data_IF_039476458634
#
_entry.id   IF_039476458634
#
_cell.length_a   1.000
_cell.length_b   1.000
_cell.length_c   1.000
_cell.angle_alpha   90.00
_cell.angle_beta   90.00
_cell.angle_gamma   90.00
#
_symmetry.space_group_name_H-M   'P 1'
#
loop_
_entity.id
_entity.type
_entity.pdbx_description
1 polymer ?
#
# COMPACT_ATOMS: atom_id res chain seq x y z
N UNK A 1 -24.61 4.05 -27.23
CA UNK A 1 -23.39 4.66 -26.95
C UNK A 1 -23.31 5.75 -26.32
N UNK A 2 -22.53 6.48 -25.11
CA UNK A 2 -22.68 7.35 -24.55
C UNK A 2 -23.61 8.58 -24.00
N UNK A 3 -24.50 7.51 -22.70
CA UNK A 3 -25.26 8.01 -21.52
C UNK A 3 -24.84 7.39 -20.25
N UNK A 4 -23.85 6.35 -20.46
CA UNK A 4 -23.58 5.58 -18.95
C UNK A 4 -21.97 5.68 -18.53
N UNK A 5 -21.43 6.98 -19.28
CA UNK A 5 -19.76 7.40 -18.85
C UNK A 5 -20.15 8.88 -17.86
N UNK A 6 -21.34 9.16 -18.03
CA UNK A 6 -21.33 10.46 -17.03
C UNK A 6 -21.55 9.93 -15.78
N UNK A 7 -22.76 8.68 -15.80
CA UNK A 7 -23.03 8.59 -14.13
C UNK A 7 -21.90 7.66 -13.26
N UNK A 8 -20.77 7.72 -14.26
CA UNK A 8 -19.54 6.70 -13.34
C UNK A 8 -18.47 8.00 -12.61
N UNK A 9 -19.17 9.58 -13.38
CA UNK A 9 -18.28 10.66 -12.99
C UNK A 9 -18.55 11.35 -11.74
N UNK A 10 -20.29 11.14 -11.74
CA UNK A 10 -21.27 11.74 -10.51
C UNK A 10 -20.70 11.47 -9.46
N UNK A 11 -20.57 9.81 -9.55
CA UNK A 11 -20.53 9.42 -8.23
C UNK A 11 -19.43 9.48 -7.04
N UNK A 12 -17.73 9.83 -8.25
CA UNK A 12 -16.82 10.59 -7.49
C UNK A 12 -17.21 11.99 -7.23
N UNK A 13 -18.37 12.94 -7.32
CA UNK A 13 -17.83 14.09 -6.81
C UNK A 13 -19.01 14.44 -5.87
N UNK A 14 -19.52 12.92 -5.68
CA UNK A 14 -20.80 13.46 -4.19
C UNK A 14 -20.24 12.76 -2.95
N UNK A 15 -19.20 13.68 -2.26
CA UNK A 15 -19.12 14.27 -0.93
C UNK A 15 -18.70 13.04 -0.35
N UNK A 16 -17.27 13.46 0.10
CA UNK A 16 -16.41 12.77 1.81
C UNK A 16 -15.50 11.67 1.55
N UNK A 17 -14.74 11.68 0.62
CA UNK A 17 -13.39 10.98 0.99
C UNK A 17 -12.60 11.22 1.62
N UNK A 18 -12.75 12.31 2.93
CA UNK A 18 -12.14 12.93 3.61
C UNK A 18 -11.99 11.20 4.61
N UNK A 19 -10.93 10.38 4.25
CA UNK A 19 -10.09 9.70 5.24
C UNK A 19 -8.94 10.33 6.24
N UNK A 20 -9.60 11.10 6.96
CA UNK A 20 -9.31 11.64 8.06
C UNK A 20 -9.24 10.53 8.75
N UNK A 21 -7.90 10.29 8.97
CA UNK A 21 -7.66 9.11 10.22
C UNK A 21 -8.85 8.43 10.48
N UNK A 22 -8.77 7.49 9.92
CA UNK A 22 -10.05 6.58 9.95
C UNK A 22 -9.79 6.29 11.13
N UNK A 23 -11.17 6.49 12.37
CA UNK A 23 -10.65 5.86 13.79
C UNK A 23 -11.39 5.16 13.77
N UNK A 24 -11.50 3.66 12.97
CA UNK A 24 -11.15 2.27 12.57
C UNK A 24 -10.00 1.33 12.80
N UNK A 25 -9.20 2.54 12.06
CA UNK A 25 -7.81 2.20 12.14
C UNK A 25 -6.95 2.19 13.48
N UNK A 26 -7.42 3.52 14.48
CA UNK A 26 -6.50 4.21 15.89
C UNK A 26 -6.80 2.33 16.70
N UNK A 27 -8.40 1.84 16.69
CA UNK A 27 -8.78 0.71 17.27
C UNK A 27 -7.87 -0.36 17.22
N UNK A 28 -7.50 -0.06 15.86
CA UNK A 28 -6.48 -1.73 15.39
C UNK A 28 -5.29 -1.92 15.78
N UNK A 29 -4.78 -0.15 15.49
CA UNK A 29 -3.42 -0.51 16.08
C UNK A 29 -3.26 -0.71 17.01
N UNK A 30 -3.67 -0.79 18.40
CA UNK A 30 -3.16 -0.92 19.62
C UNK A 30 -2.85 -2.54 19.96
N UNK A 31 -3.95 -3.27 19.55
CA UNK A 31 -4.32 -5.04 19.50
C UNK A 31 -3.45 -5.71 18.87
N UNK A 32 -3.24 -5.05 17.18
CA UNK A 32 -2.45 -5.76 16.58
C UNK A 32 -0.93 -6.11 16.87
N UNK A 33 -0.33 -5.46 17.37
CA UNK A 33 0.85 -5.40 17.53
C UNK A 33 1.78 -6.87 17.91
N UNK A 34 0.42 -7.57 18.89
CA UNK A 34 0.66 -9.13 19.13
C UNK A 34 0.75 -10.21 18.35
N UNK A 35 -0.03 -10.04 17.15
CA UNK A 35 -0.40 -10.72 16.19
C UNK A 35 0.26 -10.73 14.84
N UNK A 36 1.38 -10.53 14.39
CA UNK A 36 2.33 -11.13 13.37
C UNK A 36 1.93 -11.12 12.36
N UNK A 37 1.78 -9.93 11.62
CA UNK A 37 1.73 -9.80 9.78
C UNK A 37 1.99 -8.28 9.46
N UNK A 38 2.96 -8.99 8.91
CA UNK A 38 4.73 -7.52 8.15
C UNK A 38 3.47 -6.98 7.04
N UNK A 39 3.18 -7.41 6.29
CA UNK A 39 2.27 -6.78 5.20
C UNK A 39 1.01 -5.96 5.83
N UNK A 40 0.38 -6.48 6.54
CA UNK A 40 -0.46 -5.50 7.24
C UNK A 40 -0.15 -4.65 7.73
N UNK A 41 0.49 -4.35 8.72
CA UNK A 41 1.57 -3.49 9.19
C UNK A 41 2.40 -2.70 8.32
N UNK A 42 3.07 -2.66 7.30
CA UNK A 42 3.58 -2.17 6.10
C UNK A 42 1.78 -1.59 5.33
N UNK A 43 0.99 -1.87 5.44
CA UNK A 43 -0.59 -1.15 5.00
C UNK A 43 -0.89 -0.45 5.53
N UNK A 44 -0.98 -0.40 6.92
CA UNK A 44 -1.16 0.41 8.06
C UNK A 44 -0.18 1.60 8.26
N UNK A 45 1.51 1.00 7.93
CA UNK A 45 1.79 2.50 8.46
C UNK A 45 2.39 3.18 7.53
N UNK A 46 2.89 2.20 6.35
CA UNK A 46 3.50 3.21 5.35
C UNK A 46 2.84 3.56 3.51
N UNK A 47 1.83 2.39 3.57
CA UNK A 47 0.96 2.71 2.24
C UNK A 47 0.11 3.53 2.54
N UNK A 48 -0.20 4.82 2.18
CA UNK A 48 -1.25 5.85 2.26
C UNK A 48 -2.23 5.91 1.16
N UNK A 49 -3.31 5.75 1.53
CA UNK A 49 -4.56 5.79 0.17
C UNK A 49 -4.53 7.14 0.07
N UNK A 50 -4.67 7.38 -1.42
CA UNK A 50 -4.48 9.05 -2.08
C UNK A 50 -5.40 8.69 -3.27
N UNK A 51 -6.58 8.92 -3.41
CA UNK A 51 -6.35 9.00 -4.48
C UNK A 51 -6.78 9.46 -5.65
N UNK A 52 -6.16 8.81 -7.45
CA UNK A 52 -6.01 9.24 -8.25
C UNK A 52 -4.39 8.63 -8.33
N UNK A 53 -3.40 9.19 -7.30
CA UNK A 53 -2.47 8.66 -7.03
C UNK A 53 -1.99 6.65 -7.18
N UNK A 54 -0.77 6.45 -7.88
CA UNK A 54 -0.37 5.32 -8.18
C UNK A 54 0.81 4.74 -8.38
N UNK A 55 1.24 3.53 -7.67
CA UNK A 55 2.53 3.48 -7.63
C UNK A 55 2.75 1.94 -8.68
N UNK A 56 3.68 2.03 -8.56
CA UNK A 56 4.47 0.37 -9.21
C UNK A 56 4.07 -0.77 -8.21
N UNK A 57 3.75 -1.74 -9.11
CA UNK A 57 3.92 -3.06 -8.48
C UNK A 57 5.36 -3.16 -7.67
N UNK A 58 6.51 -2.88 -8.46
CA UNK A 58 7.75 -2.91 -7.99
C UNK A 58 8.64 -1.97 -7.30
N UNK A 59 7.71 -0.49 -6.69
CA UNK A 59 8.11 0.32 -5.84
C UNK A 59 7.49 0.06 -4.43
N UNK A 60 6.18 -0.31 -4.79
CA UNK A 60 5.47 -1.06 -3.18
C UNK A 60 6.18 -2.20 -2.81
N UNK A 61 6.88 -3.17 -3.80
CA UNK A 61 7.45 -4.21 -2.98
C UNK A 61 8.71 -3.72 -2.73
N UNK A 62 9.72 -3.02 -3.43
CA UNK A 62 10.71 -2.49 -2.89
C UNK A 62 10.70 -1.83 -1.59
N UNK A 63 9.59 -0.88 -1.43
CA UNK A 63 9.58 0.27 -0.22
C UNK A 63 8.96 -1.10 1.13
N UNK A 64 8.16 -2.20 1.01
CA UNK A 64 7.83 -3.19 1.77
C UNK A 64 9.31 -3.77 1.92
N UNK A 65 10.27 -4.11 1.55
CA UNK A 65 11.52 -4.61 1.59
C UNK A 65 12.42 -3.97 2.20
N UNK A 66 12.63 -2.69 2.06
CA UNK A 66 13.40 -1.60 2.89
C UNK A 66 12.87 -1.48 4.25
N UNK A 67 11.40 -0.96 4.03
CA UNK A 67 10.66 -1.12 5.89
C UNK A 67 10.99 -2.13 6.70
N UNK A 68 10.72 -3.27 6.29
CA UNK A 68 10.84 -4.81 7.16
C UNK A 68 12.44 -4.69 7.40
N UNK A 69 13.02 -5.30 6.61
CA UNK A 69 15.00 -4.44 6.88
C UNK A 69 14.99 -3.76 7.93
N UNK A 70 14.47 -2.18 7.64
CA UNK A 70 14.55 -1.45 8.78
C UNK A 70 14.13 -1.54 10.33
N UNK A 71 12.66 -2.28 10.23
CA UNK A 71 12.02 -2.43 11.56
C UNK A 71 12.46 -3.40 12.17
N UNK A 72 13.52 -4.72 11.55
CA UNK A 72 14.50 -5.61 12.04
C UNK A 72 13.49 -6.92 12.41
N UNK A 73 11.84 -6.69 11.36
CA UNK A 73 10.80 -7.55 11.74
C UNK A 73 11.49 -8.60 10.51
N UNK A 74 11.31 -10.13 11.51
CA UNK A 74 11.00 -11.21 10.55
C UNK A 74 10.07 -11.23 9.37
N UNK A 75 10.45 -11.18 7.87
CA UNK A 75 9.77 -11.31 6.59
C UNK A 75 8.52 -12.28 6.68
N UNK A 76 8.91 -13.66 7.58
CA UNK A 76 8.04 -14.56 7.84
C UNK A 76 7.67 -15.42 6.45
N UNK A 77 8.32 -15.13 5.48
CA UNK A 77 8.42 -16.20 3.73
C UNK A 77 6.98 -14.96 3.40
N UNK A 78 7.06 -13.56 3.59
CA UNK A 78 6.66 -12.31 3.10
C UNK A 78 7.30 -11.39 1.62
N UNK A 79 8.55 -12.09 1.65
CA UNK A 79 9.85 -11.49 1.22
C UNK A 79 9.15 -12.18 -0.42
N UNK A 80 8.78 -13.07 -0.65
CA UNK A 80 8.23 -13.88 -2.18
C UNK A 80 7.08 -12.81 -2.58
N UNK A 81 7.44 -12.15 -3.52
CA UNK A 81 6.24 -11.12 -4.01
C UNK A 81 5.06 -12.05 -4.61
N UNK A 82 4.56 -13.23 -4.96
CA UNK A 82 3.54 -13.75 -4.57
C UNK A 82 2.59 -13.71 -3.38
N UNK A 83 3.63 -14.25 -2.12
CA UNK A 83 3.05 -14.20 -1.01
C UNK A 83 2.53 -13.06 -0.86
N UNK A 84 3.63 -11.81 -0.66
CA UNK A 84 3.32 -10.20 -0.43
C UNK A 84 2.00 -9.95 -0.84
N UNK A 85 1.77 -10.08 -2.53
CA UNK A 85 0.67 -9.62 -3.25
C UNK A 85 -1.22 -10.39 -2.50
N UNK A 86 -0.58 -11.63 -2.31
CA UNK A 86 -2.11 -12.47 -1.84
C UNK A 86 -2.10 -11.96 -0.56
N UNK A 87 -1.41 -11.52 0.58
CA UNK A 87 -1.29 -11.44 1.94
C UNK A 87 -2.02 -9.93 1.63
N UNK A 88 -1.28 -8.62 0.90
CA UNK A 88 -1.86 -7.25 0.85
C UNK A 88 -3.21 -7.55 0.14
N UNK A 89 -3.66 -8.23 -0.53
CA UNK A 89 -4.69 -7.88 -1.09
C UNK A 89 -5.98 -8.74 0.26
N UNK A 90 -5.33 -9.26 0.80
CA UNK A 90 -6.52 -10.18 1.80
C UNK A 90 -6.43 -9.14 2.92
N UNK A 91 -5.39 -7.93 3.47
CA UNK A 91 -5.46 -7.11 4.61
C UNK A 91 -5.84 -6.38 3.87
N UNK A 92 -6.17 -5.24 2.53
CA UNK A 92 -7.15 -4.60 1.96
C UNK A 92 -8.47 -4.85 2.16
N UNK A 93 -9.07 -6.02 1.98
CA UNK A 93 -10.50 -6.74 1.60
C UNK A 93 -11.00 -6.65 3.14
N UNK A 94 -10.02 -7.20 4.49
CA UNK A 94 -10.30 -7.03 5.92
C UNK A 94 -10.55 -5.75 6.51
N UNK A 95 -9.40 -4.46 6.13
CA UNK A 95 -9.34 -3.53 6.83
C UNK A 95 -9.98 -2.31 5.89
N UNK A 96 -10.04 -2.53 5.02
CA UNK A 96 -10.64 -1.12 4.39
C UNK A 96 -12.15 -1.76 3.41
N UNK A 97 -12.16 -3.19 3.38
CA UNK A 97 -13.56 -3.47 2.78
C UNK A 97 -13.43 -3.33 0.77
N UNK A 98 -11.86 -3.44 0.79
CA UNK A 98 -11.84 -3.05 -0.65
C UNK A 98 -10.63 -4.22 -1.40
N UNK A 99 -10.90 -3.81 -2.63
CA UNK A 99 -9.88 -5.30 -3.22
C UNK A 99 -8.51 -4.24 -4.12
N UNK A 100 -8.01 -4.40 -4.48
CA UNK A 100 -6.60 -4.00 -5.03
C UNK A 100 -6.86 -3.61 -6.49
N UNK A 101 -6.46 -2.61 -6.90
CA UNK A 101 -7.19 -2.30 -8.65
C UNK A 101 -5.83 -1.39 -9.19
N UNK A 102 -5.90 -1.77 -10.59
CA UNK A 102 -4.45 -1.83 -11.29
C UNK A 102 -4.60 -1.17 -12.45
N UNK A 103 -4.00 -0.14 -12.77
CA UNK A 103 -3.54 0.01 -14.59
C UNK A 103 -2.59 -0.30 -15.47
N UNK A 104 -2.48 -0.64 -15.91
CA UNK A 104 -1.40 -1.11 -17.20
C UNK A 104 -0.61 0.40 -17.62
N UNK A 105 0.16 0.89 -17.57
CA UNK A 105 0.86 2.21 -18.76
C UNK A 105 2.53 1.60 -19.28
N UNK A 106 2.42 1.53 -20.58
CA UNK A 106 3.59 1.32 -21.27
C UNK A 106 4.08 0.07 -20.46
N UNK A 107 3.44 -1.65 -20.62
CA UNK A 107 3.74 -2.73 -20.28
C UNK A 107 3.74 -2.39 -18.30
N UNK A 108 3.97 -1.91 -17.62
CA UNK A 108 4.17 -2.14 -16.12
C UNK A 108 3.09 -1.96 -15.86
N UNK A 109 2.52 -2.68 -14.53
CA UNK A 109 1.67 -2.27 -13.25
C UNK A 109 1.87 -1.44 -12.31
N UNK A 110 0.68 -0.70 -12.07
CA UNK A 110 0.43 -0.01 -11.08
C UNK A 110 -0.81 0.11 -10.77
N UNK A 111 -0.49 0.08 -9.03
CA UNK A 111 -1.69 -0.12 -7.76
C UNK A 111 -2.03 1.65 -8.21
N UNK A 112 -3.49 1.52 -7.80
CA UNK A 112 -4.39 2.44 -7.99
C UNK A 112 -4.68 2.82 -6.32
N UNK A 113 -4.43 4.43 -6.43
CA UNK A 113 -4.84 5.25 -5.32
C UNK A 113 -4.35 4.73 -3.93
N UNK A 114 -3.37 4.46 -4.20
CA UNK A 114 -2.08 3.83 -3.32
C UNK A 114 -0.88 4.80 -3.52
N UNK A 115 -0.15 5.24 -2.42
CA UNK A 115 1.17 6.15 -2.37
C UNK A 115 2.42 5.31 -1.70
N UNK A 116 3.23 5.41 -1.29
CA UNK A 116 4.58 5.05 -0.48
C UNK A 116 4.62 5.83 0.01
N UNK A 117 4.10 6.05 1.33
CA UNK A 117 5.03 7.31 2.36
C UNK A 117 6.52 6.95 2.65
N UNK A 118 7.49 7.51 1.54
CA UNK A 118 9.09 7.46 2.04
C UNK A 118 9.53 7.82 2.87
N UNK A 119 8.59 8.97 4.17
CA UNK A 119 9.19 9.00 5.45
C UNK A 119 9.13 8.26 6.71
N UNK A 120 8.65 7.28 6.24
CA UNK A 120 8.62 6.04 7.37
C UNK A 120 9.38 4.57 6.63
N UNK A 121 9.97 5.04 5.64
CA UNK A 121 11.37 4.11 5.33
C UNK A 121 12.38 4.45 6.11
N UNK A 122 13.29 3.09 6.21
CA UNK A 122 14.82 3.61 6.74
C UNK A 122 15.32 5.00 5.95
N UNK A 123 15.94 5.45 6.37
CA UNK A 123 16.66 6.55 5.71
C UNK A 123 18.29 5.79 5.52
N UNK A 124 18.19 4.93 4.33
CA UNK A 124 19.38 4.61 4.05
C UNK A 124 19.89 5.72 3.46
N UNK A 125 21.15 5.93 4.36
CA UNK A 125 22.29 6.62 4.01
C UNK A 125 22.73 5.55 2.69
N UNK A 126 23.25 6.13 1.67
CA UNK A 126 22.96 5.30 0.40
C UNK A 126 24.46 5.76 0.09
N UNK A 127 25.24 4.64 0.85
CA UNK A 127 26.24 4.40 0.72
C UNK A 127 27.00 3.57 -0.60
N UNK A 128 26.57 4.19 -1.95
CA UNK A 128 26.82 4.26 -2.74
C UNK A 128 28.63 3.68 -3.35
N UNK A 129 28.81 2.42 -2.18
CA UNK A 129 30.32 1.78 -2.62
C UNK A 129 30.03 1.58 -4.40
N UNK A 130 30.37 2.43 -5.22
CA UNK A 130 30.84 1.59 -6.37
C UNK A 130 32.50 0.92 -6.46
N UNK A 131 32.57 0.01 -6.09
CA UNK A 131 33.79 -0.69 -6.16
C UNK A 131 34.32 -0.92 -7.59
N UNK A 132 35.77 -0.01 -7.53
CA UNK A 132 36.26 0.00 -8.72
C UNK A 132 36.81 -0.88 -9.70
#
# INVERSE_FOLDING_TARGET
MLNWCLEGAERLINNDYNFTESKAIEKVTNDYKEEQNPVEAYLNEVLVYEEGSSETKKAILDAYKSWIEGEGISVRGTDSPQRFWRALNNSTKINLNSELTYKKIAGTLYLRDFKIDYSKLPKEEVKYTFSN
#
